data_IF_144132560458
#
_entry.id   IF_144132560458
#
_cell.length_a   1.000
_cell.length_b   1.000
_cell.length_c   1.000
_cell.angle_alpha   90.00
_cell.angle_beta   90.00
_cell.angle_gamma   90.00
#
_symmetry.space_group_name_H-M   'P 1'
#
loop_
_entity.id
_entity.type
_entity.pdbx_description
1 polymer ?
#
# COMPACT_ATOMS: atom_id res chain seq x y z
N UNK A 1 -2.44 -51.96 13.71
CA UNK A 1 -2.25 -50.44 12.67
C UNK A 1 -2.88 -49.67 13.32
N UNK A 2 -1.73 -48.53 13.75
CA UNK A 2 -2.38 -47.31 14.20
C UNK A 2 -1.97 -46.65 12.51
N UNK A 3 -2.79 -46.31 12.08
CA UNK A 3 -3.15 -45.35 10.48
C UNK A 3 -2.98 -43.81 11.44
N UNK A 4 -1.70 -43.76 11.44
CA UNK A 4 -1.03 -42.43 11.90
C UNK A 4 -1.70 -41.69 10.08
N UNK A 5 -2.57 -40.18 10.83
CA UNK A 5 -3.25 -39.66 10.04
C UNK A 5 -2.24 -38.67 9.90
N UNK A 6 -1.80 -38.73 8.53
CA UNK A 6 -0.54 -37.61 8.19
C UNK A 6 -1.94 -36.13 8.42
N UNK A 7 -1.46 -35.03 9.94
CA UNK A 7 -1.75 -33.86 9.43
C UNK A 7 -1.59 -33.37 8.30
N UNK A 8 -2.81 -32.59 7.89
CA UNK A 8 -2.13 -31.77 6.63
C UNK A 8 -1.39 -30.29 7.44
N UNK A 9 -0.49 -30.21 7.46
CA UNK A 9 0.95 -29.13 7.70
C UNK A 9 0.23 -28.17 7.08
N UNK A 10 -0.83 -27.54 6.30
CA UNK A 10 -1.48 -26.24 5.52
C UNK A 10 -0.71 -25.21 6.61
N UNK A 11 -0.48 -24.00 5.77
CA UNK A 11 0.31 -22.59 6.82
C UNK A 11 -0.70 -22.64 7.74
N UNK A 12 -0.19 -22.38 9.04
CA UNK A 12 -1.79 -21.94 10.08
C UNK A 12 -1.57 -20.33 9.92
N UNK A 13 -2.18 -20.20 9.10
CA UNK A 13 -2.73 -18.31 9.24
C UNK A 13 -3.06 -18.18 10.49
N UNK A 14 -1.73 -17.08 11.84
CA UNK A 14 -2.08 -16.87 12.65
C UNK A 14 -3.07 -15.18 12.66
N UNK A 15 -3.59 -15.37 13.22
CA UNK A 15 -4.70 -14.10 13.73
C UNK A 15 -3.76 -13.57 14.81
N UNK A 16 -3.46 -12.38 14.35
CA UNK A 16 -2.80 -11.43 15.40
C UNK A 16 -3.75 -10.21 15.55
N UNK A 17 -3.39 -9.41 16.81
CA UNK A 17 -3.91 -7.90 16.93
C UNK A 17 -3.91 -6.91 15.78
N UNK A 18 -2.38 -6.72 15.45
CA UNK A 18 -2.67 -5.73 13.57
C UNK A 18 -3.44 -6.66 12.96
N UNK A 19 -3.41 -7.57 12.78
CA UNK A 19 -4.47 -8.65 11.98
C UNK A 19 -6.10 -8.00 11.87
N UNK A 20 -6.63 -8.09 13.14
CA UNK A 20 -7.47 -7.80 13.29
C UNK A 20 -7.90 -6.34 13.70
N UNK A 21 -6.97 -5.33 13.71
CA UNK A 21 -7.05 -3.79 14.00
C UNK A 21 -7.36 -3.42 12.47
N UNK A 22 -6.29 -3.87 11.58
CA UNK A 22 -6.25 -3.13 9.99
C UNK A 22 -7.83 -3.84 9.50
N UNK A 23 -8.34 -4.96 9.69
CA UNK A 23 -9.49 -5.24 9.24
C UNK A 23 -10.84 -4.59 9.98
N UNK A 24 -10.63 -4.46 10.77
CA UNK A 24 -11.81 -3.20 11.59
C UNK A 24 -11.48 -1.87 11.25
N UNK A 25 -10.37 -1.15 11.33
CA UNK A 25 -9.69 0.30 10.45
C UNK A 25 -10.47 0.17 9.20
N UNK A 26 -10.61 -0.68 8.09
CA UNK A 26 -10.91 -0.78 6.70
C UNK A 26 -12.24 -0.97 6.62
N UNK A 27 -12.57 -2.11 7.19
CA UNK A 27 -14.30 -2.16 7.13
C UNK A 27 -15.13 -1.50 7.58
N UNK A 28 -15.03 -1.09 8.51
CA UNK A 28 -15.69 0.18 9.98
C UNK A 28 -16.33 1.10 8.73
N UNK A 29 -15.32 1.56 7.55
CA UNK A 29 -15.93 2.19 6.67
C UNK A 29 -16.69 1.91 5.54
N UNK A 30 -17.23 0.11 5.27
CA UNK A 30 -17.72 0.00 4.64
C UNK A 30 -19.21 0.40 4.48
N UNK A 31 -19.37 0.71 2.81
CA UNK A 31 -20.54 1.73 2.76
C UNK A 31 -21.39 2.89 3.50
N UNK A 32 -20.15 3.13 3.78
CA UNK A 32 -20.89 4.42 4.92
C UNK A 32 -20.07 5.82 3.67
N UNK A 33 -21.12 6.59 4.02
CA UNK A 33 -20.86 8.40 3.48
C UNK A 33 -19.42 8.75 3.76
N UNK A 34 -18.65 8.91 2.50
CA UNK A 34 -17.03 9.97 2.71
C UNK A 34 -17.33 11.72 3.51
N UNK A 35 -18.58 11.54 3.30
CA UNK A 35 -18.92 13.19 3.60
C UNK A 35 -19.11 14.18 2.22
N UNK A 36 -18.71 13.22 1.15
CA UNK A 36 -19.15 14.37 -0.31
C UNK A 36 -19.60 13.70 -1.13
N UNK A 37 -21.12 12.99 -0.59
CA UNK A 37 -22.10 12.46 -1.35
C UNK A 37 -21.56 11.10 -1.97
N UNK A 38 -20.55 10.96 -1.78
CA UNK A 38 -19.97 8.82 -2.23
C UNK A 38 -19.69 8.31 -1.07
N UNK A 39 -19.84 6.67 -1.17
CA UNK A 39 -20.02 5.69 -0.25
C UNK A 39 -18.38 5.04 -0.51
N UNK A 40 -17.91 4.58 0.87
CA UNK A 40 -16.51 3.93 0.54
C UNK A 40 -17.04 2.75 0.08
N UNK A 41 -16.21 1.70 -0.84
CA UNK A 41 -16.15 0.56 -1.54
C UNK A 41 -16.20 -0.05 -0.08
N UNK A 42 -17.03 -1.10 -0.41
CA UNK A 42 -16.94 -2.21 1.08
C UNK A 42 -16.09 -3.24 0.43
N UNK A 43 -14.84 -3.59 1.17
CA UNK A 43 -14.21 -4.73 1.15
C UNK A 43 -14.13 -5.51 2.24
N UNK A 44 -13.39 -7.43 1.89
CA UNK A 44 -13.83 -7.73 2.76
C UNK A 44 -12.09 -8.38 3.09
N UNK A 45 -11.64 -8.33 4.22
CA UNK A 45 -10.07 -8.65 4.56
C UNK A 45 -10.50 -9.90 5.34
N UNK A 46 -9.37 -10.94 5.38
CA UNK A 46 -9.29 -11.99 6.05
C UNK A 46 -8.99 -11.49 7.63
N UNK A 47 -9.28 -12.03 8.39
CA UNK A 47 -8.67 -11.96 9.82
C UNK A 47 -7.51 -12.39 10.40
N UNK A 48 -6.61 -13.59 9.33
CA UNK A 48 -5.81 -13.68 9.23
C UNK A 48 -4.66 -13.12 8.63
N UNK A 49 -4.84 -12.02 8.05
CA UNK A 49 -4.14 -11.07 7.33
C UNK A 49 -3.01 -11.00 7.72
N UNK A 50 -1.77 -10.65 6.65
CA UNK A 50 -0.18 -10.62 6.91
C UNK A 50 0.12 -9.44 7.55
N UNK A 51 -0.93 -8.38 7.92
CA UNK A 51 -0.37 -6.78 7.89
C UNK A 51 0.20 -6.94 9.27
N UNK A 52 1.35 -6.01 9.55
CA UNK A 52 1.68 -5.32 10.59
C UNK A 52 1.81 -4.10 11.02
N UNK A 53 1.60 -3.74 11.35
CA UNK A 53 1.72 -1.74 11.80
C UNK A 53 3.09 -1.64 12.15
N UNK A 54 3.53 -1.07 11.63
CA UNK A 54 5.03 -0.16 11.43
C UNK A 54 5.15 1.43 11.64
N UNK A 55 6.45 1.65 11.78
CA UNK A 55 6.97 3.10 11.72
C UNK A 55 7.89 3.53 11.34
N UNK A 56 8.22 4.55 11.05
CA UNK A 56 9.22 5.30 10.33
C UNK A 56 10.98 4.36 10.74
N UNK A 57 11.49 4.36 11.48
CA UNK A 57 12.61 3.53 11.99
C UNK A 57 12.57 2.09 11.25
N UNK A 58 11.23 1.71 11.79
CA UNK A 58 10.91 0.17 11.25
C UNK A 58 11.10 0.36 9.37
N UNK A 59 10.71 1.66 8.95
CA UNK A 59 10.71 1.07 7.39
C UNK A 59 12.00 1.45 7.27
N UNK A 60 12.83 2.42 7.59
CA UNK A 60 14.18 2.96 7.70
C UNK A 60 15.07 2.10 7.67
N UNK A 61 14.98 1.28 8.32
CA UNK A 61 16.04 0.00 8.74
C UNK A 61 15.45 -1.09 8.03
N UNK A 62 14.12 -1.27 7.04
CA UNK A 62 14.19 -1.97 6.15
C UNK A 62 14.80 -1.41 4.63
N UNK A 63 14.27 -0.51 4.19
CA UNK A 63 15.19 0.18 3.23
C UNK A 63 17.11 0.34 3.64
N UNK A 64 17.62 0.41 4.35
CA UNK A 64 19.03 0.04 4.86
C UNK A 64 19.44 -1.70 4.35
N UNK A 65 18.63 -2.56 5.02
CA UNK A 65 19.22 -3.39 4.97
C UNK A 65 18.41 -4.67 4.90
N UNK A 66 16.92 -4.54 5.36
CA UNK A 66 16.34 -5.40 5.67
C UNK A 66 15.95 -6.17 4.14
N UNK A 67 14.79 -7.01 4.58
CA UNK A 67 13.64 -7.74 3.55
C UNK A 67 12.25 -7.71 3.96
N UNK A 68 11.06 -6.95 2.55
CA UNK A 68 10.40 -7.46 3.20
C UNK A 68 9.31 -6.12 2.06
N UNK A 69 7.82 -6.54 2.43
CA UNK A 69 7.11 -5.93 1.33
C UNK A 69 6.26 -4.99 2.27
N UNK A 70 6.43 -3.54 2.07
CA UNK A 70 6.12 -2.11 3.13
C UNK A 70 4.90 -1.38 1.84
N UNK A 71 3.63 -1.09 2.94
CA UNK A 71 2.25 -0.65 2.60
C UNK A 71 2.19 0.62 3.07
N UNK A 72 2.05 1.45 2.45
CA UNK A 72 1.77 3.08 2.97
C UNK A 72 -0.13 3.39 1.61
N UNK A 73 -0.64 3.78 3.01
CA UNK A 73 -2.27 4.08 2.74
C UNK A 73 -2.79 4.35 3.66
N UNK A 74 -4.41 4.51 3.56
CA UNK A 74 -5.17 4.78 4.50
C UNK A 74 -6.49 4.04 4.10
N UNK A 75 -7.08 3.81 5.58
CA UNK A 75 -8.55 3.75 5.09
C UNK A 75 -9.53 4.40 4.45
N UNK A 76 -9.53 5.16 4.54
CA UNK A 76 -10.16 6.06 3.51
C UNK A 76 -10.24 6.57 2.41
N UNK A 77 -8.69 5.87 1.57
CA UNK A 77 -8.64 6.78 0.23
C UNK A 77 -8.96 5.30 -0.63
N UNK A 78 -9.86 5.74 -1.46
CA UNK A 78 -10.58 4.94 -2.33
C UNK A 78 -9.56 4.20 -3.16
N UNK A 79 -8.58 4.35 -3.66
CA UNK A 79 -7.28 3.88 -4.39
C UNK A 79 -6.78 2.87 -3.38
N UNK A 80 -6.90 2.73 -2.31
CA UNK A 80 -6.16 2.14 -1.34
C UNK A 80 -6.91 0.98 -0.82
N UNK A 81 -8.47 1.27 -0.92
CA UNK A 81 -9.23 0.31 -0.83
C UNK A 81 -9.67 -0.78 -2.02
N UNK A 82 -9.22 -0.54 -2.97
CA UNK A 82 -9.10 -1.42 -4.27
C UNK A 82 -8.25 -1.98 -4.54
N UNK A 83 -7.44 -1.65 -3.66
CA UNK A 83 -5.91 -2.30 -3.73
C UNK A 83 -5.67 -3.39 -2.57
N UNK A 84 -5.73 -3.06 -1.23
CA UNK A 84 -5.74 -3.75 -0.44
C UNK A 84 -6.27 -5.17 -0.29
N UNK A 85 -7.54 -5.84 -0.98
CA UNK A 85 -7.51 -7.25 -0.68
C UNK A 85 -6.86 -8.05 -1.40
N UNK A 86 -6.40 -7.13 -3.29
CA UNK A 86 -5.48 -8.23 -3.51
C UNK A 86 -4.35 -8.23 -3.44
N UNK A 87 -3.52 -6.98 -2.54
CA UNK A 87 -2.61 -7.40 -2.31
C UNK A 87 -2.52 -8.39 -0.98
N UNK A 88 -3.00 -8.61 0.11
CA UNK A 88 -4.08 -9.62 1.15
C UNK A 88 -3.56 -10.56 0.84
N UNK A 89 -4.43 -11.03 -0.32
CA UNK A 89 -5.49 -12.59 -0.53
C UNK A 89 -3.76 -13.17 -1.53
N UNK A 90 -3.31 -12.23 -2.06
CA UNK A 90 -2.14 -12.50 -2.79
C UNK A 90 -0.70 -12.75 -2.04
N UNK A 91 -0.16 -11.89 -1.03
CA UNK A 91 0.54 -12.34 0.11
C UNK A 91 -0.02 -13.78 0.78
N UNK A 92 -0.99 -14.14 1.12
CA UNK A 92 -1.62 -15.31 1.69
C UNK A 92 -1.19 -16.36 0.92
N UNK A 93 -1.72 -16.19 0.10
CA UNK A 93 -1.30 -17.33 -1.54
C UNK A 93 -0.03 -17.73 -1.71
N UNK A 94 0.68 -16.93 -1.45
CA UNK A 94 2.52 -16.73 -1.73
C UNK A 94 3.09 -16.75 -0.54
N UNK A 95 2.69 -17.02 0.61
CA UNK A 95 2.86 -17.24 2.44
C UNK A 95 4.03 -16.27 2.54
N UNK A 96 3.96 -14.73 2.49
CA UNK A 96 4.29 -13.45 2.31
C UNK A 96 3.74 -13.13 4.04
N UNK A 97 4.25 -12.63 4.50
CA UNK A 97 4.31 -12.41 5.38
C UNK A 97 5.53 -11.89 6.57
N UNK A 98 5.78 -10.56 7.41
CA UNK A 98 4.33 -9.47 7.23
C UNK A 98 4.60 -8.50 6.09
N UNK A 99 3.61 -8.12 6.01
CA UNK A 99 3.44 -6.87 5.18
C UNK A 99 3.28 -5.50 6.32
N UNK A 100 4.14 -4.57 6.50
CA UNK A 100 4.75 -3.89 7.31
C UNK A 100 3.82 -2.50 6.66
N UNK A 101 2.90 -2.17 7.49
CA UNK A 101 1.99 -1.14 7.27
C UNK A 101 1.96 0.50 7.91
N UNK A 102 2.23 1.26 7.27
CA UNK A 102 2.24 2.50 7.71
C UNK A 102 1.03 3.70 7.20
N UNK A 103 0.69 4.25 8.25
CA UNK A 103 -0.05 5.26 7.25
C UNK A 103 0.50 6.76 7.77
N UNK A 104 0.88 7.22 6.24
CA UNK A 104 1.70 8.60 6.31
C UNK A 104 0.70 9.79 5.67
N UNK A 105 -0.53 9.37 5.84
CA UNK A 105 -1.23 10.68 4.95
C UNK A 105 -1.01 11.88 5.78
N UNK A 106 -0.97 11.92 6.62
CA UNK A 106 -1.04 13.03 7.65
C UNK A 106 0.93 13.87 7.90
N UNK A 107 1.34 13.22 7.17
CA UNK A 107 2.76 13.39 7.09
C UNK A 107 3.16 14.16 5.71
N UNK A 108 2.23 13.72 4.70
CA UNK A 108 2.85 14.68 3.74
C UNK A 108 2.80 16.19 3.75
N UNK A 109 3.49 16.58 3.03
CA UNK A 109 3.60 17.83 2.60
C UNK A 109 2.26 18.35 1.49
N UNK A 110 1.62 19.38 1.33
CA UNK A 110 1.47 20.13 0.25
C UNK A 110 1.38 21.31 -0.58
N UNK A 111 2.17 20.74 -1.51
CA UNK A 111 2.60 21.79 -2.81
C UNK A 111 2.07 22.47 -3.55
N UNK A 112 2.08 23.65 -4.23
CA UNK A 112 1.16 24.45 -5.34
C UNK A 112 2.12 25.32 -5.92
N UNK A 113 1.94 25.43 -7.19
CA UNK A 113 2.40 26.50 -8.14
C UNK A 113 1.89 27.68 -8.02
N UNK A 114 2.28 28.81 -7.65
CA UNK A 114 1.95 30.45 -7.70
C UNK A 114 1.78 30.73 -9.07
N UNK A 115 1.01 31.95 -9.34
CA UNK A 115 0.68 32.61 -10.95
C UNK A 115 1.92 32.81 -11.21
N UNK A 116 2.72 33.35 -10.80
CA UNK A 116 3.99 33.61 -11.01
C UNK A 116 4.97 32.43 -11.04
N UNK A 117 4.41 31.05 -11.48
CA UNK A 117 5.75 29.77 -11.36
C UNK A 117 6.36 29.69 -10.52
N UNK A 118 6.03 30.09 -9.12
CA UNK A 118 7.09 29.56 -8.11
C UNK A 118 6.35 28.53 -7.38
N UNK A 119 6.97 28.06 -6.46
CA UNK A 119 6.04 26.72 -5.95
C UNK A 119 6.12 27.26 -4.29
N UNK A 120 5.11 27.30 -3.80
CA UNK A 120 3.87 27.72 -2.94
C UNK A 120 4.28 26.20 -1.38
N UNK A 121 4.58 26.14 -0.43
CA UNK A 121 4.57 24.84 0.80
C UNK A 121 3.03 25.51 1.01
N UNK A 122 2.18 25.05 0.69
CA UNK A 122 0.68 25.09 1.97
C UNK A 122 0.53 24.37 2.85
N UNK A 123 1.37 23.52 3.30
CA UNK A 123 1.43 22.06 4.64
C UNK A 123 2.80 21.31 4.40
N UNK A 124 3.51 21.68 5.14
CA UNK A 124 4.84 21.38 5.84
C UNK A 124 4.92 19.90 5.69
N UNK A 125 5.61 19.41 5.43
CA UNK A 125 6.01 17.77 5.41
C UNK A 125 6.55 17.69 6.90
N UNK A 126 6.25 16.62 7.47
CA UNK A 126 7.37 16.20 8.67
C UNK A 126 9.00 15.24 8.05
N UNK A 127 9.38 15.70 9.18
CA UNK A 127 11.18 15.72 8.80
C UNK A 127 11.40 14.16 8.55
N UNK A 128 10.58 12.90 9.19
CA UNK A 128 10.86 11.57 8.59
C UNK A 128 9.83 11.34 7.35
N UNK A 129 8.48 12.02 7.01
CA UNK A 129 7.98 12.27 5.66
C UNK A 129 9.42 12.49 4.79
N UNK A 130 9.60 13.87 4.63
CA UNK A 130 10.56 14.19 3.70
C UNK A 130 12.14 13.39 3.57
N UNK A 131 12.25 12.91 5.12
CA UNK A 131 13.72 11.39 4.81
C UNK A 131 13.17 10.53 3.75
N UNK A 132 11.71 9.84 3.86
CA UNK A 132 11.40 8.59 3.11
C UNK A 132 11.21 8.81 1.85
N UNK A 133 11.14 10.39 1.57
CA UNK A 133 10.70 10.79 0.33
C UNK A 133 12.33 10.80 -0.65
N UNK A 134 13.40 11.30 0.09
CA UNK A 134 14.89 11.43 -0.41
C UNK A 134 15.65 9.79 -0.57
N UNK A 135 14.95 9.03 0.28
CA UNK A 135 15.27 7.41 0.41
C UNK A 135 14.99 6.64 -0.66
N UNK A 136 13.52 7.22 -1.05
CA UNK A 136 12.80 6.54 -2.37
C UNK A 136 13.02 7.44 -3.61
N UNK A 137 13.41 8.42 -3.72
CA UNK A 137 13.43 9.77 -4.92
C UNK A 137 13.79 8.95 -5.96
N UNK A 138 14.70 7.81 -6.45
CA UNK A 138 15.15 7.66 -7.69
C UNK A 138 13.68 6.57 -8.11
N UNK A 139 12.72 6.36 -7.08
CA UNK A 139 11.37 5.26 -7.30
C UNK A 139 10.25 5.68 -7.44
N UNK A 140 9.94 6.82 -7.11
CA UNK A 140 8.81 7.83 -7.27
C UNK A 140 8.62 8.60 -8.20
N UNK A 141 7.46 9.27 -7.87
CA UNK A 141 7.11 9.93 -9.25
C UNK A 141 7.23 11.03 -8.96
N UNK A 142 7.13 12.27 -10.15
CA UNK A 142 7.05 13.68 -10.14
C UNK A 142 5.38 14.31 -9.65
N UNK A 143 5.91 15.19 -8.41
CA UNK A 143 4.97 15.87 -7.74
C UNK A 143 3.97 16.54 -9.02
N UNK A 144 2.90 16.18 -9.16
CA UNK A 144 1.40 16.67 -10.45
C UNK A 144 1.74 18.08 -9.88
N UNK A 145 1.62 18.63 -11.10
CA UNK A 145 1.59 20.47 -11.00
C UNK A 145 2.08 21.06 -10.78
N UNK A 146 3.62 20.90 -10.85
CA UNK A 146 4.17 21.73 -9.90
C UNK A 146 5.29 22.50 -11.51
N UNK A 147 4.86 21.24 -12.26
CA UNK A 147 6.29 22.07 -13.54
C UNK A 147 7.90 21.84 -12.99
N UNK A 148 7.82 21.12 -12.28
CA UNK A 148 9.23 20.83 -11.73
C UNK A 148 9.85 19.25 -11.42
N UNK A 149 10.33 18.47 -12.58
CA UNK A 149 10.35 16.65 -12.06
C UNK A 149 11.25 16.30 -11.51
N UNK A 150 11.87 17.49 -10.48
CA UNK A 150 13.03 17.45 -9.28
C UNK A 150 12.36 16.70 -8.20
N UNK A 151 10.92 17.61 -8.17
CA UNK A 151 10.33 17.01 -6.71
C UNK A 151 9.57 16.07 -7.09
N UNK A 152 9.71 15.09 -5.77
CA UNK A 152 8.89 13.50 -5.97
C UNK A 152 7.90 13.26 -4.78
N UNK A 153 7.25 12.81 -4.80
CA UNK A 153 5.68 12.25 -3.68
C UNK A 153 5.28 11.30 -3.71
N UNK A 154 4.92 11.14 -2.91
CA UNK A 154 4.46 9.23 -1.92
C UNK A 154 2.94 9.64 -2.52
N UNK A 155 2.27 9.04 -3.50
CA UNK A 155 1.05 9.01 -3.92
C UNK A 155 0.52 7.55 -2.91
N UNK A 156 -0.38 7.93 -2.83
CA UNK A 156 -0.88 6.66 -1.77
C UNK A 156 -2.14 6.16 -2.86
N UNK A 157 -1.87 4.84 -2.80
CA UNK A 157 -1.45 4.12 -2.20
C UNK A 157 -0.19 3.30 -2.75
N UNK A 158 0.90 3.26 -2.14
CA UNK A 158 2.30 2.54 -2.33
C UNK A 158 2.53 1.39 -2.11
N UNK A 159 2.99 0.47 -2.54
CA UNK A 159 3.37 -0.62 -2.17
C UNK A 159 4.89 -0.82 -2.82
N UNK A 160 5.97 -1.17 -1.45
CA UNK A 160 7.38 -1.31 -1.88
C UNK A 160 8.04 -2.89 -1.69
N UNK A 161 8.41 -3.03 -2.75
CA UNK A 161 9.42 -4.73 -2.45
C UNK A 161 10.67 -4.09 -2.09
N UNK A 162 11.35 -5.11 -1.03
CA UNK A 162 12.24 -4.46 -0.78
C UNK A 162 13.46 -5.97 -0.08
N UNK A 163 15.01 -6.04 -0.53
CA UNK A 163 15.20 -7.36 -0.72
C UNK A 163 16.99 -6.29 -0.45
N UNK A 164 17.21 -7.27 0.97
CA UNK A 164 18.83 -6.99 1.29
C UNK A 164 18.87 -5.23 1.16
N UNK A 165 17.77 -4.81 1.90
CA UNK A 165 18.19 -3.10 1.42
C UNK A 165 17.92 -2.53 0.41
N UNK A 166 17.58 -3.72 -1.12
CA UNK A 166 17.38 -2.79 -2.25
C UNK A 166 16.13 -2.99 -2.62
N UNK A 167 15.88 -1.67 -3.38
CA UNK A 167 14.30 -1.47 -3.13
C UNK A 167 14.17 -2.83 -4.73
N UNK A 168 13.25 -3.79 -4.83
CA UNK A 168 13.22 -3.90 -6.16
C UNK A 168 12.34 -3.30 -7.18
N UNK A 169 11.28 -2.59 -6.30
CA UNK A 169 10.12 -2.10 -7.51
C UNK A 169 9.38 -1.30 -6.45
N UNK A 170 8.63 -0.78 -7.40
CA UNK A 170 7.36 0.21 -6.34
C UNK A 170 5.76 0.15 -7.25
N UNK A 171 5.07 -0.32 -6.56
CA UNK A 171 3.47 -0.07 -7.29
C UNK A 171 2.49 0.73 -6.20
N UNK A 172 2.21 1.27 -7.47
CA UNK A 172 0.61 2.45 -7.26
C UNK A 172 -0.72 1.91 -7.30
N UNK A 173 -1.30 2.46 -8.21
CA UNK A 173 -2.70 2.24 -8.47
C UNK A 173 -2.49 1.55 -9.53
N UNK A 174 -2.96 -0.13 -10.14
CA UNK A 174 -3.04 -0.16 -11.23
C UNK A 174 -3.04 0.31 -12.90
N UNK A 175 -2.05 0.68 -13.22
CA UNK A 175 -3.09 1.55 -14.54
C UNK A 175 -3.82 1.45 -15.36
N UNK A 176 -4.03 0.23 -15.98
CA UNK A 176 -4.89 -0.40 -16.57
C UNK A 176 -6.83 0.24 -15.98
N UNK A 177 -6.39 -0.24 -14.75
CA UNK A 177 -7.75 0.12 -13.59
C UNK A 177 -7.92 1.78 -13.48
N UNK A 178 -7.43 2.53 -13.49
CA UNK A 178 -6.85 3.64 -13.51
C UNK A 178 -7.18 4.65 -14.39
N UNK A 179 -6.91 4.13 -15.94
CA UNK A 179 -7.21 4.38 -17.04
C UNK A 179 -9.20 4.11 -17.29
N UNK A 180 -9.44 2.91 -17.08
CA UNK A 180 -10.99 2.74 -17.25
C UNK A 180 -11.53 3.18 -16.61
N UNK A 181 -11.43 3.73 -15.49
CA UNK A 181 -12.53 4.47 -14.24
C UNK A 181 -12.35 6.03 -14.34
N UNK A 182 -11.15 6.17 -14.95
CA UNK A 182 -10.70 7.92 -15.66
C UNK A 182 -10.83 8.77 -14.48
N UNK A 183 -10.07 8.14 -13.20
CA UNK A 183 -10.09 8.60 -12.01
C UNK A 183 -11.16 8.88 -11.01
N UNK A 184 -12.11 7.99 -11.40
CA UNK A 184 -12.99 7.43 -10.06
C UNK A 184 -12.76 6.82 -9.48
N UNK A 185 -12.23 6.58 -8.36
CA UNK A 185 -11.44 5.10 -7.70
C UNK A 185 -13.04 4.41 -6.55
N UNK A 186 -14.09 5.35 -6.69
CA UNK A 186 -15.19 4.68 -6.02
C UNK A 186 -15.79 3.13 -7.25
N UNK A 187 -15.14 3.28 -8.59
CA UNK A 187 -15.68 2.26 -8.67
C UNK A 187 -14.77 1.21 -8.56
N UNK A 188 -15.16 0.01 -8.39
CA UNK A 188 -14.22 -1.28 -8.16
C UNK A 188 -13.66 -1.82 -9.02
N UNK A 189 -12.88 -2.01 -9.23
CA UNK A 189 -11.69 -3.09 -10.28
C UNK A 189 -12.51 -4.35 -10.32
N UNK A 190 -12.39 -4.45 -11.56
CA UNK A 190 -13.03 -5.52 -11.95
C UNK A 190 -11.95 -7.15 -11.87
N UNK A 191 -12.85 -8.56 -11.96
CA UNK A 191 -11.62 -9.57 -12.16
C UNK A 191 -10.52 -9.21 -12.63
N UNK A 192 -10.55 -9.12 -13.68
CA UNK A 192 -9.12 -9.07 -14.66
C UNK A 192 -7.89 -8.06 -14.69
N UNK A 193 -8.60 -7.02 -13.89
CA UNK A 193 -7.77 -6.30 -13.28
C UNK A 193 -6.89 -6.43 -12.05
N UNK A 194 -8.15 -7.19 -11.38
CA UNK A 194 -7.35 -7.95 -9.74
C UNK A 194 -6.42 -8.96 -10.10
N UNK A 195 -7.11 -9.54 -10.93
CA UNK A 195 -5.92 -10.83 -11.34
C UNK A 195 -4.59 -10.35 -11.93
N UNK A 196 -4.39 -9.06 -12.67
CA UNK A 196 -3.39 -8.34 -13.26
C UNK A 196 -2.42 -7.99 -12.26
N UNK A 197 -3.53 -7.40 -11.35
CA UNK A 197 -2.54 -6.49 -10.28
C UNK A 197 -1.94 -7.69 -8.82
N UNK A 198 -2.93 -8.57 -9.03
CA UNK A 198 -2.34 -9.75 -8.35
C UNK A 198 -0.90 -10.40 -8.70
N UNK A 199 -1.15 -10.43 -10.01
CA UNK A 199 0.19 -10.85 -10.79
C UNK A 199 1.57 -10.30 -10.94
N UNK A 200 1.42 -9.32 -10.66
CA UNK A 200 2.41 -7.97 -10.33
C UNK A 200 2.80 -8.22 -9.39
N UNK A 201 2.08 -8.54 -8.49
CA UNK A 201 2.53 -8.82 -6.59
C UNK A 201 3.16 -9.84 -6.90
N UNK A 202 2.50 -11.45 -7.01
CA UNK A 202 3.29 -12.22 -7.07
C UNK A 202 4.35 -12.58 -7.67
N UNK A 203 4.55 -12.12 -8.51
CA UNK A 203 6.37 -11.38 -9.16
C UNK A 203 7.24 -11.07 -8.22
N UNK A 204 6.75 -9.83 -7.79
CA UNK A 204 7.89 -9.11 -6.54
C UNK A 204 7.37 -9.93 -5.44
N UNK A 205 6.82 -10.68 -5.04
CA UNK A 205 6.81 -11.99 -3.83
C UNK A 205 7.97 -13.36 -3.98
N UNK A 206 8.17 -13.82 -5.50
CA UNK A 206 9.02 -14.29 -5.68
C UNK A 206 10.24 -14.11 -5.68
N UNK A 207 10.96 -13.10 -5.68
CA UNK A 207 12.08 -11.98 -5.99
C UNK A 207 12.30 -12.16 -4.44
N UNK A 208 11.55 -12.04 -3.60
CA UNK A 208 12.08 -11.62 -1.98
C UNK A 208 12.12 -13.04 -1.55
N UNK A 209 12.07 -14.12 -1.89
CA UNK A 209 12.84 -15.83 -1.51
C UNK A 209 13.81 -15.94 -1.61
#
# INVERSE_FOLDING_TARGET
YFMFSKKDDGPSYTITNDSLKFKEEYESLNGKDNGNGKNYLSIDIKSYNPISYSNYEEIFDILDKGTGVIYLGFPECPWCRNLVPVLVDSALEEKVSPIYYLNISGDRNTLSLTKKGKIKTEKKGTEDYLKLVDILKDYLPVYDGLKDDSIKRIYLPTVIFVKDGKVLGLEETLESYSKRVDGNPYLEMNDSEKEELSNIFKDYYAKLK
#
